data_IF_191423008411
#
_entry.id   IF_191423008411
#
_cell.length_a   1.000
_cell.length_b   1.000
_cell.length_c   1.000
_cell.angle_alpha   90.00
_cell.angle_beta   90.00
_cell.angle_gamma   90.00
#
_symmetry.space_group_name_H-M   'P 1'
#
loop_
_entity.id
_entity.type
_entity.pdbx_description
1 polymer ?
#
# COMPACT_ATOMS: atom_id res chain seq x y z
N UNK A 1 11.22 46.35 14.65
CA UNK A 1 9.92 45.91 13.97
C UNK A 1 9.43 45.96 12.61
N UNK A 2 8.90 45.14 11.91
CA UNK A 2 8.64 45.00 10.84
C UNK A 2 7.61 46.73 10.23
N UNK A 3 8.36 46.42 9.30
CA UNK A 3 7.48 48.12 8.37
C UNK A 3 6.25 47.80 7.94
N UNK A 4 5.67 49.11 7.65
CA UNK A 4 4.02 49.09 7.55
C UNK A 4 3.73 48.36 6.04
N UNK A 5 5.06 49.01 5.19
CA UNK A 5 4.99 47.99 3.93
C UNK A 5 5.82 46.81 3.83
N UNK A 6 6.57 46.51 4.74
CA UNK A 6 6.53 44.82 4.88
C UNK A 6 5.65 43.78 5.25
N UNK A 7 4.87 44.57 6.04
CA UNK A 7 3.62 43.62 6.37
C UNK A 7 2.58 43.56 5.44
N UNK A 8 2.58 44.80 4.43
CA UNK A 8 1.05 44.80 3.45
C UNK A 8 1.86 43.95 2.38
N UNK A 9 2.92 44.05 2.08
CA UNK A 9 3.49 43.20 1.13
C UNK A 9 3.17 41.22 1.52
N UNK A 10 4.00 41.36 2.48
CA UNK A 10 3.39 40.05 3.60
C UNK A 10 1.82 39.79 3.36
N UNK A 11 1.04 40.30 3.34
CA UNK A 11 -0.29 40.04 3.32
C UNK A 11 -0.76 40.00 2.30
N UNK A 12 -0.36 40.79 0.98
CA UNK A 12 -0.22 40.45 -0.18
C UNK A 12 0.00 38.88 -0.80
N UNK A 13 1.30 38.53 -0.34
CA UNK A 13 1.82 37.84 -0.61
C UNK A 13 1.14 35.97 0.33
N UNK A 14 0.70 36.27 0.94
CA UNK A 14 0.13 35.44 1.91
C UNK A 14 -0.91 34.65 1.06
N UNK A 15 -1.88 36.40 0.71
CA UNK A 15 -3.31 36.17 -0.19
C UNK A 15 -2.85 35.52 -1.82
N UNK A 16 -2.08 36.06 -2.47
CA UNK A 16 -1.41 35.38 -3.93
C UNK A 16 -1.30 33.89 -3.71
N UNK A 17 -0.55 33.96 -2.80
CA UNK A 17 -0.24 32.16 -2.23
C UNK A 17 -1.72 31.09 -2.07
N UNK A 18 -2.65 31.63 -1.48
CA UNK A 18 -4.07 31.33 -1.02
C UNK A 18 -4.70 30.89 -2.00
N UNK A 19 -4.49 31.96 -3.29
CA UNK A 19 -5.57 31.73 -4.49
C UNK A 19 -4.69 31.10 -4.95
N UNK A 20 -3.83 30.75 -5.39
CA UNK A 20 -2.65 29.88 -5.89
C UNK A 20 -3.18 28.33 -5.52
N UNK A 21 -3.17 28.59 -4.37
CA UNK A 21 -3.40 26.96 -3.99
C UNK A 21 -4.74 26.39 -3.83
N UNK A 22 -5.66 27.76 -3.34
CA UNK A 22 -7.24 26.99 -3.85
C UNK A 22 -7.51 26.84 -5.74
N UNK A 23 -7.08 27.59 -6.31
CA UNK A 23 -6.97 27.02 -7.71
C UNK A 23 -6.37 25.56 -8.47
N UNK A 24 -5.34 25.20 -7.29
CA UNK A 24 -4.89 24.15 -7.69
C UNK A 24 -5.80 22.50 -7.55
N UNK A 25 -5.76 21.62 -8.38
CA UNK A 25 -5.97 20.55 -8.31
C UNK A 25 -5.85 19.36 -7.11
N UNK A 26 -6.60 18.80 -7.10
CA UNK A 26 -5.79 17.90 -5.18
C UNK A 26 -4.42 16.88 -5.61
N UNK A 27 -4.26 17.13 -6.99
CA UNK A 27 -2.87 16.26 -7.81
C UNK A 27 -1.54 17.51 -7.76
N UNK A 28 -2.00 19.04 -8.00
CA UNK A 28 -0.77 19.80 -7.57
C UNK A 28 -1.25 19.68 -6.60
N UNK A 29 -1.88 20.09 -5.96
CA UNK A 29 -1.85 20.63 -4.12
C UNK A 29 -0.51 19.53 -3.69
N UNK A 30 -1.00 17.99 -4.14
CA UNK A 30 0.05 16.65 -3.31
C UNK A 30 1.62 16.88 -3.95
N UNK A 31 1.32 17.44 -5.33
CA UNK A 31 3.01 17.19 -5.99
C UNK A 31 3.49 18.85 -5.36
N UNK A 32 3.00 19.94 -4.92
CA UNK A 32 4.03 20.93 -4.46
C UNK A 32 4.19 21.06 -2.97
N UNK A 33 3.63 19.56 -2.13
CA UNK A 33 3.85 19.54 -0.83
C UNK A 33 5.67 19.00 -0.58
N UNK A 34 6.27 19.61 -0.38
CA UNK A 34 7.89 19.35 0.00
C UNK A 34 8.09 18.05 1.03
N UNK A 35 7.35 17.94 1.86
CA UNK A 35 7.78 16.58 2.65
C UNK A 35 7.23 15.48 2.04
N UNK A 36 6.85 15.74 0.74
CA UNK A 36 5.78 14.04 -0.12
C UNK A 36 7.34 13.80 -1.14
N UNK A 37 8.29 14.67 -1.79
CA UNK A 37 9.03 14.57 -3.02
C UNK A 37 10.31 13.63 -2.19
N UNK A 38 10.44 14.40 -1.04
CA UNK A 38 12.04 13.56 -1.10
C UNK A 38 11.75 11.88 0.21
N UNK A 39 10.75 11.31 0.22
CA UNK A 39 10.41 10.49 1.21
C UNK A 39 10.60 9.05 0.12
N UNK A 40 11.24 8.48 0.65
CA UNK A 40 12.07 7.43 -0.10
C UNK A 40 11.12 6.57 0.18
N UNK A 41 11.03 5.50 -0.96
CA UNK A 41 9.95 4.39 -0.73
C UNK A 41 10.07 3.36 0.25
N UNK A 42 9.12 2.48 0.89
CA UNK A 42 9.18 1.76 1.84
C UNK A 42 10.65 0.28 1.41
N UNK A 43 11.29 0.36 1.84
CA UNK A 43 12.53 -1.11 2.05
C UNK A 43 13.24 -0.36 0.92
N UNK A 44 12.96 1.14 0.56
CA UNK A 44 14.25 1.73 -0.35
C UNK A 44 15.47 2.69 0.46
N UNK A 45 16.98 2.03 0.87
CA UNK A 45 18.12 2.65 0.98
C UNK A 45 18.75 1.98 2.11
N UNK A 46 17.92 0.77 2.69
CA UNK A 46 18.05 -0.29 3.82
C UNK A 46 17.61 0.39 5.56
N UNK A 47 17.34 1.81 5.23
CA UNK A 47 16.85 2.42 6.34
C UNK A 47 15.15 2.75 6.02
N UNK A 48 14.39 2.62 7.82
CA UNK A 48 12.85 2.34 7.69
C UNK A 48 12.75 0.54 8.18
N UNK A 49 11.23 1.10 8.73
CA UNK A 49 10.80 -0.22 9.73
C UNK A 49 10.45 -1.57 8.73
N UNK A 50 10.38 -1.77 7.47
CA UNK A 50 9.33 -2.63 6.54
C UNK A 50 10.25 -3.32 5.36
N UNK A 51 10.22 -4.52 5.93
CA UNK A 51 10.43 -5.03 4.05
C UNK A 51 9.43 -5.06 3.30
N UNK A 52 9.72 -4.67 1.77
CA UNK A 52 8.76 -4.32 1.01
C UNK A 52 8.71 -5.85 -0.05
N UNK A 53 7.68 -6.64 -0.26
CA UNK A 53 7.83 -7.72 -0.88
C UNK A 53 6.82 -7.56 -2.00
N UNK A 54 7.38 -7.36 -3.52
CA UNK A 54 6.94 -6.58 -4.46
C UNK A 54 6.44 -8.17 -5.14
N UNK A 55 4.73 -8.16 -5.65
CA UNK A 55 3.52 -9.28 -5.88
C UNK A 55 3.63 -9.27 -7.85
N UNK A 56 3.01 -8.03 -8.01
CA UNK A 56 2.96 -7.01 -9.50
C UNK A 56 3.46 -6.02 -9.75
N UNK A 57 4.34 -5.79 -10.88
CA UNK A 57 4.56 -4.51 -10.87
C UNK A 57 3.53 -3.18 -10.91
N UNK A 58 3.94 -2.10 -10.73
CA UNK A 58 3.26 -0.91 -10.77
C UNK A 58 2.25 -0.56 -11.90
N UNK A 59 2.74 -0.60 -12.90
CA UNK A 59 2.27 -0.67 -14.28
C UNK A 59 1.12 -0.57 -14.50
N UNK A 60 0.84 -2.30 -13.52
CA UNK A 60 -0.34 -3.32 -13.84
C UNK A 60 -1.44 -2.53 -12.90
N UNK A 61 -1.74 -1.19 -12.41
CA UNK A 61 -2.33 -0.44 -11.51
C UNK A 61 -2.64 0.81 -11.92
N UNK A 62 -3.68 1.22 -11.44
CA UNK A 62 -4.17 2.73 -11.72
C UNK A 62 -4.17 3.28 -10.03
N UNK A 63 -4.69 3.02 -9.29
CA UNK A 63 -4.90 3.51 -7.97
C UNK A 63 -4.62 2.77 -6.71
N UNK A 64 -3.97 2.83 -5.97
CA UNK A 64 -3.54 1.90 -4.72
C UNK A 64 -4.42 2.31 -3.38
N UNK A 65 -4.45 1.68 -2.79
CA UNK A 65 -4.95 1.95 -1.02
C UNK A 65 -4.12 0.68 -0.39
N UNK A 66 -3.65 1.03 0.87
CA UNK A 66 -3.01 0.53 1.98
C UNK A 66 -3.90 0.02 3.13
N UNK A 67 -4.08 -1.14 3.23
CA UNK A 67 -4.65 -1.50 4.49
C UNK A 67 -3.58 -2.61 5.81
N UNK A 68 -3.83 -1.95 6.69
CA UNK A 68 -3.21 -2.62 8.22
C UNK A 68 -3.64 -4.76 8.13
N UNK A 69 -2.99 -5.51 7.97
CA UNK A 69 -3.85 -7.08 8.28
C UNK A 69 -2.96 -7.04 9.26
N UNK A 70 -3.79 -7.38 10.89
CA UNK A 70 -3.36 -7.97 11.84
C UNK A 70 -3.52 -6.42 12.95
N UNK A 71 -2.51 -6.29 13.56
CA UNK A 71 -2.28 -5.24 14.59
C UNK A 71 -2.11 -3.92 13.69
N UNK A 72 -2.48 -3.20 13.78
CA UNK A 72 -2.56 -1.69 13.67
C UNK A 72 -0.82 -1.47 13.77
N UNK A 73 -0.25 -0.70 12.58
CA UNK A 73 1.52 -0.38 12.97
C UNK A 73 2.01 -1.30 12.42
N UNK A 74 1.72 -2.89 12.13
CA UNK A 74 2.30 -3.98 11.99
C UNK A 74 2.57 -4.23 10.07
N UNK A 75 1.56 -5.09 9.62
CA UNK A 75 2.31 -6.09 8.20
C UNK A 75 0.65 -4.92 7.58
N UNK A 76 1.45 -4.59 6.41
CA UNK A 76 0.64 -3.78 5.53
C UNK A 76 0.28 -4.50 4.01
N UNK A 77 -0.74 -4.31 3.58
CA UNK A 77 -1.18 -4.75 2.31
C UNK A 77 -1.48 -3.76 1.37
N UNK A 78 -0.54 -3.56 0.60
CA UNK A 78 -0.83 -2.41 -0.70
C UNK A 78 -1.53 -3.37 -1.87
N UNK A 79 -3.27 -2.80 -2.05
CA UNK A 79 -3.62 -3.32 -3.04
C UNK A 79 -3.86 -2.34 -3.85
N UNK A 80 -3.76 -2.44 -5.54
CA UNK A 80 -3.69 -1.77 -6.22
C UNK A 80 -5.49 -2.04 -7.02
N UNK A 81 -6.18 -1.32 -7.54
CA UNK A 81 -7.08 -1.43 -8.96
C UNK A 81 -6.23 -1.24 -9.98
N UNK A 82 -6.95 -2.04 -11.00
CA UNK A 82 -6.51 -2.47 -12.25
C UNK A 82 -6.97 -2.06 -13.22
N UNK A 83 -6.79 -1.58 -14.43
CA UNK A 83 -7.68 -0.69 -15.46
C UNK A 83 -9.19 -1.10 -15.85
N UNK A 84 -9.37 -2.87 -15.80
CA UNK A 84 -10.43 -3.56 -15.56
C UNK A 84 -11.04 -3.08 -14.47
N UNK A 85 -11.14 -2.43 -13.60
CA UNK A 85 -11.71 -2.18 -12.10
C UNK A 85 -11.66 -3.11 -11.39
N UNK A 86 -10.91 -4.26 -11.47
CA UNK A 86 -10.45 -5.60 -10.54
C UNK A 86 -9.48 -4.73 -9.85
N UNK A 87 -9.36 -5.45 -8.05
CA UNK A 87 -8.44 -4.95 -6.98
C UNK A 87 -7.24 -6.46 -7.18
N UNK A 88 -6.49 -6.05 -7.23
CA UNK A 88 -4.98 -7.13 -6.92
C UNK A 88 -3.95 -6.41 -5.71
N UNK A 89 -3.30 -7.51 -5.29
CA UNK A 89 -2.29 -7.04 -4.37
C UNK A 89 -1.01 -6.94 -5.34
N UNK A 90 -0.04 -5.88 -5.09
CA UNK A 90 0.70 -4.87 -5.56
C UNK A 90 2.18 -5.41 -4.69
N UNK A 91 1.97 -5.13 -3.65
CA UNK A 91 2.98 -5.36 -2.51
C UNK A 91 2.29 -5.40 -1.09
N UNK A 92 3.30 -6.32 -0.13
CA UNK A 92 3.34 -6.61 1.41
C UNK A 92 4.16 -5.53 1.75
N UNK A 93 4.01 -4.78 2.75
CA UNK A 93 4.80 -4.60 4.10
C UNK A 93 4.73 -4.86 4.86
N UNK A 94 6.13 -6.16 5.45
CA UNK A 94 6.39 -6.23 6.55
C UNK A 94 7.17 -6.10 7.30
N UNK A 95 6.94 -6.09 8.82
CA UNK A 95 7.35 -5.07 9.84
C UNK A 95 8.54 -5.96 10.17
N UNK A 96 9.78 -5.13 10.75
CA UNK A 96 11.01 -6.11 10.78
C UNK A 96 11.23 -6.57 12.10
N UNK A 97 10.49 -6.56 13.04
CA UNK A 97 9.98 -7.19 13.85
C UNK A 97 9.31 -8.57 13.67
N UNK A 98 8.28 -8.77 12.81
CA UNK A 98 7.46 -10.02 12.65
C UNK A 98 8.82 -10.65 11.35
N UNK A 99 9.39 -10.11 11.00
CA UNK A 99 10.59 -10.72 9.67
C UNK A 99 11.68 -10.94 9.74
N UNK A 100 12.24 -11.81 9.15
CA UNK A 100 14.00 -11.72 8.92
C UNK A 100 14.27 -12.39 7.98
N UNK A 101 15.56 -12.10 7.55
CA UNK A 101 16.49 -12.63 6.12
C UNK A 101 17.40 -14.02 6.35
N UNK A 102 17.18 -14.52 6.07
CA UNK A 102 17.81 -16.06 5.94
C UNK A 102 18.34 -16.47 4.73
N UNK A 103 19.72 -16.62 4.21
CA UNK A 103 20.08 -16.66 3.29
C UNK A 103 19.67 -16.10 1.93
N UNK A 104 19.45 -14.54 2.08
CA UNK A 104 18.15 -14.09 1.32
C UNK A 104 16.92 -14.08 1.06
N UNK A 105 16.55 -14.90 1.74
CA UNK A 105 15.05 -15.45 1.28
C UNK A 105 14.57 -14.73 2.92
N UNK A 106 13.40 -13.75 2.83
CA UNK A 106 12.30 -13.40 3.76
C UNK A 106 11.85 -14.33 4.87
N UNK A 107 11.64 -14.79 5.95
CA UNK A 107 11.06 -15.45 6.49
C UNK A 107 10.44 -15.06 8.02
N UNK A 108 9.56 -15.58 8.71
CA UNK A 108 8.84 -15.30 9.82
C UNK A 108 8.71 -16.04 10.88
N UNK A 109 8.93 -15.92 12.06
CA UNK A 109 8.52 -16.60 13.15
C UNK A 109 6.53 -16.43 13.29
N UNK A 110 6.15 -15.17 13.27
CA UNK A 110 4.81 -14.74 13.22
C UNK A 110 3.76 -15.63 12.13
N UNK A 111 2.91 -16.20 12.71
CA UNK A 111 1.69 -17.65 12.12
C UNK A 111 1.29 -16.68 11.44
N UNK A 112 0.65 -15.47 11.09
CA UNK A 112 0.23 -14.68 10.75
C UNK A 112 0.87 -14.43 9.08
N UNK A 113 2.41 -14.18 9.32
CA UNK A 113 3.18 -13.51 8.38
C UNK A 113 3.71 -14.61 7.63
N UNK A 114 3.71 -15.66 8.66
CA UNK A 114 4.13 -17.21 7.51
C UNK A 114 2.84 -17.54 6.44
N UNK A 115 1.88 -17.28 6.77
CA UNK A 115 0.81 -17.93 6.42
C UNK A 115 0.25 -16.99 4.77
N UNK A 116 1.00 -15.02 5.54
CA UNK A 116 1.03 -14.51 4.14
C UNK A 116 2.30 -15.05 3.12
N UNK A 117 3.21 -15.53 3.82
CA UNK A 117 4.81 -15.64 2.73
C UNK A 117 4.59 -16.80 1.96
N UNK A 118 3.84 -17.88 2.78
CA UNK A 118 3.46 -19.20 2.09
C UNK A 118 2.56 -19.10 0.72
N UNK A 119 1.53 -18.77 1.03
CA UNK A 119 0.63 -18.47 -0.13
C UNK A 119 0.79 -17.43 -1.19
N UNK A 120 2.46 -17.08 -1.12
CA UNK A 120 3.19 -16.18 -2.36
C UNK A 120 3.33 -17.39 -3.52
N UNK A 121 3.76 -17.56 -4.11
CA UNK A 121 4.30 -18.50 -5.19
C UNK A 121 6.12 -18.38 -5.10
N UNK A 122 7.09 -19.07 -4.84
CA UNK A 122 8.10 -19.31 -5.24
C UNK A 122 8.53 -18.64 -3.96
N UNK A 123 9.86 -18.91 -4.02
CA UNK A 123 10.49 -18.25 -3.46
C UNK A 123 10.80 -16.58 -3.08
N UNK A 124 10.54 -16.06 -2.05
CA UNK A 124 10.12 -14.74 -1.56
C UNK A 124 12.14 -13.97 -2.07
N UNK A 125 12.54 -13.61 -2.99
CA UNK A 125 13.95 -13.72 -3.24
C UNK A 125 14.32 -11.94 -3.09
N UNK A 126 15.37 -11.41 -2.10
CA UNK A 126 15.58 -10.41 -2.23
C UNK A 126 16.19 -9.76 -3.80
N UNK A 127 15.69 -8.19 -3.91
CA UNK A 127 15.92 -7.35 -5.38
C UNK A 127 16.62 -6.70 -5.23
N UNK A 128 16.10 -5.09 -3.84
CA UNK A 128 17.45 -4.57 -3.86
C UNK A 128 17.07 -4.01 -2.32
N UNK A 129 18.13 -3.80 -1.02
CA UNK A 129 17.92 -3.63 -0.38
C UNK A 129 17.07 -4.30 1.02
N UNK A 130 15.97 -3.70 1.33
CA UNK A 130 14.69 -4.14 1.90
C UNK A 130 13.43 -4.75 0.82
N UNK A 131 14.28 -4.63 -0.32
CA UNK A 131 12.72 -4.93 -1.19
C UNK A 131 13.01 -5.92 -1.68
N UNK A 132 11.86 -6.97 -1.37
CA UNK A 132 11.59 -8.56 -2.01
C UNK A 132 11.03 -8.84 -3.01
N UNK A 133 11.22 -9.97 -4.01
CA UNK A 133 10.28 -10.35 -4.92
C UNK A 133 9.35 -11.63 -4.83
N UNK A 134 8.42 -11.41 -4.62
CA UNK A 134 7.56 -12.85 -4.98
C UNK A 134 7.14 -12.94 -6.42
N UNK A 135 6.82 -14.42 -6.74
CA UNK A 135 5.82 -15.26 -7.93
C UNK A 135 3.88 -14.24 -7.46
N UNK A 136 3.16 -13.82 -8.53
CA UNK A 136 2.24 -13.58 -8.02
C UNK A 136 1.49 -15.04 -8.27
N UNK A 137 0.40 -15.28 -7.31
CA UNK A 137 -0.70 -16.19 -7.58
C UNK A 137 -1.29 -16.18 -9.04
N UNK A 138 -1.44 -17.37 -9.60
CA UNK A 138 -2.16 -17.54 -11.06
C UNK A 138 -2.97 -16.93 -11.21
N UNK A 139 -2.67 -16.10 -12.32
CA UNK A 139 -3.41 -15.05 -12.60
C UNK A 139 -4.97 -15.68 -13.05
N UNK A 140 -5.77 -15.82 -12.63
CA UNK A 140 -7.67 -16.02 -12.85
C UNK A 140 -8.12 -15.15 -14.03
N UNK A 141 -8.46 -15.49 -15.16
CA UNK A 141 -9.30 -14.45 -16.01
C UNK A 141 -10.47 -13.63 -15.08
N UNK A 142 -11.18 -12.74 -15.62
CA UNK A 142 -12.46 -12.13 -14.99
C UNK A 142 -13.74 -13.29 -14.98
N UNK A 143 -13.69 -13.32 -16.68
CA UNK A 143 -14.51 -14.45 -17.27
C UNK A 143 -14.92 -15.81 -16.14
N UNK A 144 -13.53 -16.10 -15.31
CA UNK A 144 -13.45 -17.24 -14.73
C UNK A 144 -13.66 -17.03 -13.17
N UNK A 145 -13.98 -15.74 -12.77
CA UNK A 145 -14.70 -15.60 -11.01
C UNK A 145 -16.18 -15.22 -11.55
N UNK A 146 -16.92 -15.12 -10.45
CA UNK A 146 -16.30 -16.32 -8.94
C UNK A 146 -15.88 -17.44 -9.11
N UNK A 147 -14.09 -17.44 -8.53
CA UNK A 147 -13.59 -19.29 -8.42
C UNK A 147 -14.89 -19.95 -7.16
N UNK A 148 -14.31 -20.87 -7.43
CA UNK A 148 -15.28 -21.76 -6.21
C UNK A 148 -14.80 -21.68 -5.13
N UNK A 149 -13.99 -21.32 -4.46
CA UNK A 149 -13.50 -20.37 -3.31
C UNK A 149 -13.94 -19.32 -2.13
N UNK A 150 -13.93 -18.37 -4.02
CA UNK A 150 -15.03 -17.32 -4.03
C UNK A 150 -16.57 -17.36 -3.40
N UNK A 151 -16.61 -18.39 -4.46
CA UNK A 151 -18.21 -18.86 -4.01
C UNK A 151 -18.54 -19.23 -2.30
N UNK A 152 -17.50 -20.21 -2.29
CA UNK A 152 -18.15 -20.53 -1.06
C UNK A 152 -18.20 -19.26 0.50
N UNK A 153 -16.48 -18.93 0.16
CA UNK A 153 -16.53 -17.35 0.98
C UNK A 153 -17.63 -16.14 1.36
N UNK A 154 -18.50 -16.44 -0.65
CA UNK A 154 -19.66 -15.54 -0.37
C UNK A 154 -20.71 -16.23 0.42
N UNK A 155 -21.20 -17.16 0.58
CA UNK A 155 -21.96 -18.04 0.85
C UNK A 155 -21.91 -18.01 2.56
N UNK A 156 -20.59 -17.84 2.60
CA UNK A 156 -20.50 -17.89 4.27
C UNK A 156 -20.29 -16.78 4.73
N UNK A 157 -20.21 -15.13 3.95
CA UNK A 157 -20.70 -14.09 4.09
C UNK A 157 -21.66 -13.61 4.60
N UNK A 158 -22.74 -14.47 3.80
CA UNK A 158 -23.54 -13.75 3.46
C UNK A 158 -24.80 -14.81 4.67
N UNK A 159 -24.44 -16.21 5.46
CA UNK A 159 -24.60 -16.91 6.10
C UNK A 159 -24.36 -16.03 7.10
N UNK A 160 -23.06 -15.52 7.38
CA UNK A 160 -22.83 -14.47 8.72
C UNK A 160 -23.65 -13.30 9.07
N UNK A 161 -23.94 -12.97 7.96
CA UNK A 161 -24.48 -11.17 7.70
C UNK A 161 -26.19 -11.84 7.82
N UNK A 162 -26.97 -12.80 7.79
CA UNK A 162 -28.06 -12.74 8.25
C UNK A 162 -28.14 -13.43 9.10
N UNK A 163 -27.13 -14.44 10.43
CA UNK A 163 -27.55 -14.61 11.28
C UNK A 163 -27.34 -13.12 12.31
N UNK A 164 -26.48 -12.19 12.04
CA UNK A 164 -26.30 -10.62 13.06
C UNK A 164 -27.47 -10.12 12.66
N UNK A 165 -28.54 -10.39 11.22
CA UNK A 165 -29.61 -9.55 11.51
C UNK A 165 -30.50 -10.22 12.04
N UNK A 166 -30.79 -11.38 12.76
CA UNK A 166 -31.59 -12.37 13.35
C UNK A 166 -31.34 -12.06 14.76
N UNK A 167 -30.40 -11.70 15.35
CA UNK A 167 -29.83 -10.89 16.82
C UNK A 167 -30.31 -9.62 16.90
#
# INVERSE_FOLDING_TARGET
MATTKQIHAAKQNIRKAQKAWQNMTTRQRSLRQPDGRSRKKPGMGNQGEYYRVIIRPKSEFVTFRTHDVGCSGHTQRVAGKRSSGSWATHSWLIHKDDAYVQNDVLKSNNSKIKQILDRLRGTIKRYKGNIFKAKPRKNIPESDKPTPVQQRARKKNIQKAQRANQS
#
